data_IF_946970390768
#
_entry.id   IF_946970390768
#
_cell.length_a   1.000
_cell.length_b   1.000
_cell.length_c   1.000
_cell.angle_alpha   90.00
_cell.angle_beta   90.00
_cell.angle_gamma   90.00
#
_symmetry.space_group_name_H-M   'P 1'
#
loop_
_entity.id
_entity.type
_entity.pdbx_description
1 polymer ?
#
# COMPACT_ATOMS: atom_id res chain seq x y z
N UNK A 1 -5.10 -1.91 -2.02
CA UNK A 1 -5.11 -2.88 -2.88
C UNK A 1 -5.40 -2.84 -4.30
N UNK A 2 -5.56 -3.39 -4.89
CA UNK A 2 -6.09 -3.30 -6.62
C UNK A 2 -7.72 -3.81 -6.71
N UNK A 3 -7.84 -3.33 -7.61
CA UNK A 3 -9.73 -3.16 -7.78
C UNK A 3 -10.15 -4.49 -7.91
N UNK A 4 -10.92 -4.62 -6.74
CA UNK A 4 -11.46 -6.34 -7.05
C UNK A 4 -12.63 -6.15 -7.37
N UNK A 5 -13.55 -7.41 -7.35
CA UNK A 5 -14.85 -7.79 -8.13
C UNK A 5 -15.75 -6.86 -7.15
N UNK A 6 -17.16 -6.56 -8.14
CA UNK A 6 -18.13 -5.85 -7.49
C UNK A 6 -18.74 -6.63 -6.15
N UNK A 7 -18.89 -6.16 -5.16
CA UNK A 7 -19.57 -6.43 -3.94
C UNK A 7 -20.79 -7.35 -4.28
N UNK A 8 -21.90 -7.52 -5.46
CA UNK A 8 -22.58 -8.44 -5.85
C UNK A 8 -22.09 -10.09 -5.77
N UNK A 9 -21.02 -10.06 -6.27
CA UNK A 9 -20.23 -11.05 -6.82
C UNK A 9 -20.10 -11.98 -5.45
N UNK A 10 -20.04 -11.42 -4.37
CA UNK A 10 -18.82 -12.03 -3.00
C UNK A 10 -20.24 -12.20 -2.45
N UNK A 11 -19.91 -13.41 -1.86
CA UNK A 11 -20.56 -13.30 -0.23
C UNK A 11 -20.75 -13.15 0.89
N UNK A 12 -19.05 -12.58 1.13
CA UNK A 12 -18.91 -11.49 1.90
C UNK A 12 -18.20 -10.47 1.33
N UNK A 13 -17.78 -9.14 1.55
CA UNK A 13 -17.02 -8.11 1.49
C UNK A 13 -15.65 -8.15 1.74
N UNK A 14 -15.32 -9.02 2.91
CA UNK A 14 -14.08 -10.00 3.14
C UNK A 14 -13.46 -11.01 1.87
N UNK A 15 -14.25 -11.57 1.39
CA UNK A 15 -14.25 -12.92 0.60
C UNK A 15 -13.87 -11.91 -1.23
N UNK A 16 -14.09 -11.01 -1.46
CA UNK A 16 -14.32 -10.19 -2.83
C UNK A 16 -12.39 -10.38 -2.99
N UNK A 17 -12.32 -11.05 -4.40
CA UNK A 17 -11.04 -11.15 -4.88
C UNK A 17 -10.66 -10.11 -5.99
N UNK A 18 -9.44 -10.32 -6.80
CA UNK A 18 -9.61 -8.98 -7.33
C UNK A 18 -10.11 -9.24 -9.03
N UNK A 19 -10.53 -7.96 -9.31
CA UNK A 19 -11.29 -8.33 -10.67
C UNK A 19 -9.95 -8.34 -11.78
N UNK A 20 -10.46 -8.81 -13.33
CA UNK A 20 -9.51 -8.92 -14.00
C UNK A 20 -8.83 -7.70 -14.41
N UNK A 21 -9.31 -6.64 -14.33
CA UNK A 21 -8.35 -5.17 -14.67
C UNK A 21 -7.41 -5.38 -13.46
N UNK A 22 -7.78 -5.40 -11.98
CA UNK A 22 -7.38 -5.43 -10.73
C UNK A 22 -5.95 -6.24 -10.87
N UNK A 23 -5.90 -7.24 -11.23
CA UNK A 23 -4.72 -8.23 -11.51
C UNK A 23 -3.57 -7.69 -12.33
N UNK A 24 -4.18 -7.17 -13.63
CA UNK A 24 -3.69 -6.25 -14.95
C UNK A 24 -3.32 -5.22 -14.30
N UNK A 25 -3.63 -4.67 -13.49
CA UNK A 25 -3.10 -3.28 -12.63
C UNK A 25 -1.70 -3.74 -12.08
N UNK A 26 -1.83 -5.25 -11.29
CA UNK A 26 -0.73 -5.28 -10.62
C UNK A 26 0.55 -5.81 -11.28
N UNK A 27 0.22 -6.99 -12.45
CA UNK A 27 1.22 -6.85 -13.42
C UNK A 27 1.85 -5.67 -14.28
N UNK A 28 1.05 -4.28 -14.97
CA UNK A 28 1.90 -3.38 -15.14
C UNK A 28 2.77 -2.49 -13.90
N UNK A 29 1.92 -2.56 -12.53
CA UNK A 29 2.86 -2.31 -11.46
C UNK A 29 4.60 -2.84 -11.09
N UNK A 30 4.13 -4.53 -11.61
CA UNK A 30 5.68 -5.49 -11.32
C UNK A 30 6.38 -5.25 -12.84
N UNK A 31 5.81 -4.89 -13.86
CA UNK A 31 6.60 -4.38 -15.20
C UNK A 31 7.04 -3.30 -14.54
N UNK A 32 6.86 -2.23 -14.02
CA UNK A 32 7.13 -0.45 -13.82
C UNK A 32 8.31 -1.11 -12.90
N UNK A 33 8.27 -1.63 -11.46
CA UNK A 33 9.18 -1.75 -10.42
C UNK A 33 10.03 -2.87 -11.30
N UNK A 34 9.95 -3.66 -11.92
CA UNK A 34 11.38 -4.07 -12.65
C UNK A 34 12.43 -2.91 -13.47
N UNK A 35 11.87 -2.16 -13.99
CA UNK A 35 12.30 -1.35 -14.89
C UNK A 35 13.09 -0.07 -14.53
N UNK A 36 12.40 -0.09 -12.79
CA UNK A 36 13.54 1.46 -11.96
C UNK A 36 13.65 0.71 -10.95
N UNK A 37 14.54 1.33 -10.41
CA UNK A 37 14.93 0.63 -8.92
C UNK A 37 14.83 1.25 -7.67
N UNK A 38 13.68 0.18 -7.64
CA UNK A 38 12.96 0.71 -6.20
C UNK A 38 13.77 -0.13 -5.09
N UNK A 39 13.48 0.67 -3.81
CA UNK A 39 13.86 -0.25 -2.62
C UNK A 39 12.99 -0.74 -1.93
N UNK A 40 13.15 -2.09 -2.11
CA UNK A 40 12.33 -3.37 -1.47
C UNK A 40 12.17 -3.71 -0.53
N UNK A 41 10.47 -3.53 -0.14
CA UNK A 41 10.36 -3.85 1.33
C UNK A 41 10.62 -5.44 1.84
N UNK A 42 10.94 -6.00 2.55
CA UNK A 42 11.74 -7.09 2.96
C UNK A 42 10.25 -7.38 4.27
N UNK A 43 9.79 -6.86 4.65
CA UNK A 43 8.51 -7.04 5.24
C UNK A 43 7.42 -5.70 4.81
N UNK A 44 5.82 -6.72 4.76
CA UNK A 44 5.05 -6.31 4.12
C UNK A 44 3.66 -6.68 5.63
N UNK A 45 2.95 -5.85 5.56
CA UNK A 45 1.74 -5.73 6.16
C UNK A 45 0.64 -5.79 5.34
N UNK A 46 -0.43 -6.99 5.70
CA UNK A 46 -1.38 -7.20 4.68
C UNK A 46 -2.86 -7.08 5.53
N UNK A 47 -3.66 -6.79 5.57
CA UNK A 47 -4.40 -7.17 5.67
C UNK A 47 -5.47 -8.35 5.18
N UNK A 48 -6.21 -9.05 5.81
CA UNK A 48 -6.19 -10.65 5.57
C UNK A 48 -7.85 -10.56 4.48
N UNK A 49 -7.68 -9.66 4.03
CA UNK A 49 -8.93 -10.02 2.57
C UNK A 49 -8.55 -9.96 1.45
N UNK A 50 -9.47 -11.40 0.99
CA UNK A 50 -8.99 -11.83 -0.49
C UNK A 50 -8.01 -10.55 -1.31
N UNK A 51 -8.73 -9.93 -1.61
CA UNK A 51 -8.24 -8.87 -2.61
C UNK A 51 -7.03 -8.12 -1.90
N UNK A 52 -6.60 -8.11 -1.03
CA UNK A 52 -5.31 -7.18 -0.60
C UNK A 52 -4.19 -8.44 -0.41
N UNK A 53 -4.40 -9.81 0.00
CA UNK A 53 -3.55 -10.77 -0.25
C UNK A 53 -3.23 -11.49 -1.99
N UNK A 54 -4.10 -10.82 -2.43
CA UNK A 54 -3.83 -11.08 -3.95
C UNK A 54 -3.30 -9.93 -4.75
N UNK A 55 -3.18 -9.21 -3.98
CA UNK A 55 -1.76 -7.82 -4.43
C UNK A 55 -1.05 -8.10 -4.14
N UNK A 56 -0.81 -8.40 -2.19
CA UNK A 56 0.74 -8.51 -1.91
C UNK A 56 1.47 -9.91 -2.28
N UNK A 57 0.75 -10.76 -2.83
CA UNK A 57 1.28 -12.40 -3.28
C UNK A 57 2.59 -12.33 -4.44
N UNK A 58 2.10 -11.25 -5.56
CA UNK A 58 3.25 -11.09 -6.69
C UNK A 58 4.34 -10.00 -6.39
N UNK A 59 3.95 -9.25 -5.52
CA UNK A 59 4.65 -8.06 -5.08
C UNK A 59 5.91 -8.78 -4.01
N UNK A 60 5.47 -9.53 -3.08
CA UNK A 60 6.27 -10.37 -2.08
C UNK A 60 6.78 -11.61 -2.48
N UNK A 61 6.58 -11.66 -3.91
CA UNK A 61 7.36 -12.75 -4.58
C UNK A 61 8.43 -12.15 -5.56
N UNK A 62 7.87 -10.93 -5.67
CA UNK A 62 9.42 -10.02 -5.94
C UNK A 62 10.49 -9.33 -5.35
N UNK A 63 9.73 -8.84 -4.43
CA UNK A 63 10.87 -8.75 -3.45
C UNK A 63 10.98 -9.20 -2.54
N UNK A 64 10.73 -11.03 -2.06
CA UNK A 64 11.44 -11.78 -1.34
C UNK A 64 10.79 -11.26 0.00
N UNK A 65 9.45 -10.73 0.23
CA UNK A 65 9.02 -10.33 1.69
C UNK A 65 8.38 -11.46 2.33
N UNK A 66 8.90 -11.31 3.54
CA UNK A 66 8.30 -11.75 4.36
C UNK A 66 6.41 -11.24 4.55
N UNK A 67 5.72 -11.71 4.52
CA UNK A 67 4.23 -10.89 4.19
C UNK A 67 3.63 -11.70 5.47
N UNK A 68 3.40 -10.63 6.78
CA UNK A 68 2.23 -10.74 8.08
C UNK A 68 0.85 -9.90 8.02
N UNK A 69 0.12 -10.97 8.17
CA UNK A 69 -1.12 -10.82 8.24
C UNK A 69 -1.22 -9.97 9.27
N UNK A 70 -2.32 -8.88 9.29
CA UNK A 70 -3.08 -8.00 10.38
C UNK A 70 -4.17 -8.01 10.46
N UNK A 71 -4.96 -9.04 11.06
CA UNK A 71 -6.29 -8.92 11.12
C UNK A 71 -7.03 -7.52 11.20
N UNK A 72 -6.24 -6.87 11.94
CA UNK A 72 -6.99 -4.78 12.54
C UNK A 72 -6.98 -4.27 11.31
N UNK A 73 -5.93 -4.69 10.09
CA UNK A 73 -5.98 -3.83 9.12
C UNK A 73 -7.41 -4.13 7.96
N UNK A 74 -8.22 -4.93 8.44
CA UNK A 74 -9.48 -4.95 7.74
C UNK A 74 -10.42 -3.72 8.08
N UNK A 75 -10.31 -2.68 6.68
CA UNK A 75 -11.09 -1.48 6.50
C UNK A 75 -10.18 -0.77 7.88
N UNK A 76 -9.41 -0.92 8.30
CA UNK A 76 -9.08 -0.12 9.70
C UNK A 76 -9.03 1.53 8.74
N UNK A 77 -8.87 2.29 9.75
CA UNK A 77 -9.08 3.80 9.99
C UNK A 77 -6.98 4.26 9.65
N UNK A 78 -6.96 5.49 9.87
CA UNK A 78 -5.42 5.66 9.74
C UNK A 78 -4.75 5.66 10.89
N UNK A 79 -5.13 5.72 12.46
CA UNK A 79 -4.67 5.67 13.61
C UNK A 79 -4.23 4.23 13.89
N UNK A 80 -5.54 3.26 13.71
CA UNK A 80 -5.16 1.79 13.59
C UNK A 80 -3.85 0.98 12.53
N UNK A 81 -3.92 1.68 11.06
CA UNK A 81 -2.76 1.57 10.67
C UNK A 81 -1.12 2.22 11.00
N UNK A 82 -1.19 2.90 11.96
CA UNK A 82 -0.18 3.63 12.20
C UNK A 82 0.44 2.81 13.56
N UNK A 83 -0.76 2.69 14.34
CA UNK A 83 -0.08 1.21 15.34
C UNK A 83 0.12 0.06 15.33
N UNK A 84 -0.51 -0.08 13.73
CA UNK A 84 0.58 -1.26 13.11
C UNK A 84 1.90 -1.33 12.80
N UNK A 85 1.97 -0.09 11.65
CA UNK A 85 3.55 0.55 11.45
C UNK A 85 4.50 0.92 12.48
N UNK A 86 3.79 1.72 13.72
CA UNK A 86 4.81 1.43 15.19
C UNK A 86 5.35 0.37 15.83
N UNK A 87 4.50 -1.19 15.55
CA UNK A 87 4.77 -2.33 16.03
C UNK A 87 5.91 -2.85 15.03
N UNK A 88 6.32 -2.75 14.08
CA UNK A 88 7.03 -2.89 12.36
C UNK A 88 8.70 -3.17 13.62
N UNK A 89 9.12 -4.52 13.34
CA UNK A 89 10.54 -4.38 14.35
C UNK A 89 11.20 -4.16 13.76
N UNK A 90 12.61 -3.33 14.61
CA UNK A 90 13.66 -2.71 14.01
C UNK A 90 14.74 -2.87 13.53
N UNK A 91 14.61 -4.53 13.04
CA UNK A 91 15.35 -4.99 11.79
C UNK A 91 14.97 -4.37 10.60
N UNK A 92 13.81 -3.95 10.30
CA UNK A 92 13.33 -3.77 9.11
C UNK A 92 13.51 -2.17 8.78
N UNK A 93 14.39 -1.87 7.94
CA UNK A 93 14.15 -0.42 7.36
C UNK A 93 13.39 0.26 6.22
N UNK A 94 12.88 -0.64 5.88
CA UNK A 94 11.46 -0.31 4.60
C UNK A 94 10.68 -1.93 4.52
N UNK A 95 9.41 -1.00 4.90
CA UNK A 95 7.82 -2.24 5.01
C UNK A 95 7.28 -1.73 3.98
N UNK A 96 6.72 -2.41 3.14
CA UNK A 96 5.55 -1.88 3.01
C UNK A 96 4.00 -2.53 3.40
N UNK A 97 3.00 -2.15 3.07
CA UNK A 97 1.73 -2.05 3.74
C UNK A 97 0.44 -2.07 2.61
N UNK A 98 -0.33 -2.73 3.07
CA UNK A 98 -1.41 -3.15 2.14
C UNK A 98 -2.84 -3.52 2.66
N UNK A 99 -3.38 -2.16 2.72
CA UNK A 99 -4.89 -1.87 3.29
C UNK A 99 -5.91 -1.63 2.86
N UNK A 100 -6.39 -0.80 2.78
CA UNK A 100 -7.99 -0.42 2.23
C UNK A 100 -8.20 1.26 2.61
N UNK A 101 -8.92 2.08 1.39
CA UNK A 101 -9.48 3.18 1.47
C UNK A 101 -10.89 3.24 2.51
N UNK A 102 -11.07 4.15 3.66
CA UNK A 102 -9.90 5.74 3.34
C UNK A 102 -8.99 5.60 3.75
N UNK A 103 -8.60 4.48 5.22
CA UNK A 103 -7.35 4.35 6.30
C UNK A 103 -6.52 4.59 5.46
N UNK A 104 -5.85 4.27 4.24
CA UNK A 104 -4.61 4.25 3.13
C UNK A 104 -4.67 5.87 3.28
N UNK A 105 -5.42 6.43 2.98
CA UNK A 105 -5.56 7.87 2.19
C UNK A 105 -5.41 8.70 3.31
N UNK A 106 -6.23 8.06 4.08
CA UNK A 106 -6.16 9.30 5.23
C UNK A 106 -4.62 9.42 6.46
N UNK A 107 -4.04 8.01 5.95
CA UNK A 107 -3.13 8.04 7.27
C UNK A 107 -1.61 8.40 6.03
N UNK A 108 -1.96 8.46 4.97
CA UNK A 108 -0.86 9.17 3.77
C UNK A 108 -0.69 10.73 3.96
N UNK A 109 -1.89 11.01 4.31
CA UNK A 109 -1.88 12.59 4.16
C UNK A 109 -1.80 13.17 5.61
N UNK A 110 -1.89 11.93 6.96
CA UNK A 110 -1.66 12.26 8.26
C UNK A 110 -0.37 12.09 8.55
N UNK A 111 0.42 11.31 7.70
CA UNK A 111 2.39 11.12 7.82
C UNK A 111 2.61 11.89 7.08
N UNK A 112 2.46 12.93 5.58
CA UNK A 112 3.34 13.50 5.18
C UNK A 112 3.23 14.97 5.61
N UNK A 113 4.64 15.57 5.39
CA UNK A 113 4.93 17.31 5.49
C UNK A 113 3.85 17.90 5.05
N UNK A 114 2.85 19.08 5.61
CA UNK A 114 1.47 19.78 5.12
C UNK A 114 2.13 20.29 4.42
N UNK A 115 3.03 20.91 3.31
CA UNK A 115 3.43 21.48 2.25
C UNK A 115 3.48 20.37 0.67
N UNK A 116 3.48 19.22 1.29
CA UNK A 116 3.45 18.01 -0.02
C UNK A 116 1.59 17.40 0.15
N UNK A 117 0.94 17.61 0.88
CA UNK A 117 0.09 17.38 1.00
C UNK A 117 -1.13 17.38 -0.92
N UNK A 118 -0.55 18.54 -1.72
CA UNK A 118 -1.21 18.61 -3.20
C UNK A 118 -0.26 17.65 -3.61
N UNK A 119 1.07 17.45 -3.38
CA UNK A 119 1.03 16.31 -4.28
C UNK A 119 0.82 15.10 -4.90
N UNK A 120 -0.43 14.92 -3.98
CA UNK A 120 -1.38 13.48 -3.63
C UNK A 120 -2.82 14.16 -3.80
N UNK A 121 -3.43 13.11 -4.78
CA UNK A 121 -5.00 13.16 -4.82
C UNK A 121 -5.41 12.84 -2.95
N UNK A 122 -6.56 13.45 -2.83
CA UNK A 122 -7.12 13.16 -1.54
C UNK A 122 -7.65 11.62 -1.25
N UNK A 123 -8.57 11.06 -2.48
CA UNK A 123 -8.68 9.86 -2.30
C UNK A 123 -7.80 9.11 -2.98
N UNK A 124 -6.82 8.27 -2.59
CA UNK A 124 -5.60 7.55 -3.75
C UNK A 124 -6.73 6.69 -4.14
N UNK A 125 -6.54 6.21 -5.46
CA UNK A 125 -6.74 4.84 -6.31
C UNK A 125 -6.86 3.76 -6.12
N UNK A 126 -7.62 2.63 -6.42
CA UNK A 126 -7.10 1.77 -6.22
C UNK A 126 -5.86 1.11 -6.74
N UNK A 127 -4.35 0.33 -5.93
CA UNK A 127 -3.02 0.54 -6.69
C UNK A 127 -2.75 1.90 -6.53
N UNK A 128 -3.27 2.68 -5.79
CA UNK A 128 -2.03 3.91 -5.37
C UNK A 128 -1.01 3.62 -4.74
N UNK A 129 0.07 3.84 -5.19
CA UNK A 129 1.14 3.57 -4.33
C UNK A 129 2.19 4.95 -3.66
N UNK A 130 2.27 5.24 -2.38
CA UNK A 130 2.92 6.36 -1.75
C UNK A 130 4.22 5.48 -1.40
N UNK A 131 5.05 5.82 -1.60
CA UNK A 131 6.56 5.84 -0.92
C UNK A 131 7.06 7.08 -0.08
N UNK A 132 7.21 6.85 1.21
CA UNK A 132 7.53 7.86 2.08
C UNK A 132 8.48 7.24 2.65
N UNK A 133 9.33 8.61 3.52
CA UNK A 133 10.74 8.20 4.15
C UNK A 133 10.51 9.62 5.03
N UNK A 134 11.24 9.06 6.58
CA UNK A 134 11.14 9.59 7.39
C UNK A 134 12.08 9.29 8.42
N UNK A 135 12.90 9.53 9.45
CA UNK A 135 14.24 9.99 10.37
C UNK A 135 13.76 9.48 11.59
N UNK A 136 14.34 8.14 12.11
CA UNK A 136 13.92 7.79 13.50
C UNK A 136 13.67 5.97 13.50
N UNK A 137 12.94 5.80 14.56
CA UNK A 137 12.59 4.04 14.65
C UNK A 137 11.21 4.48 14.19
N UNK A 138 10.18 2.89 14.17
CA UNK A 138 9.00 2.87 13.76
C UNK A 138 8.08 3.21 14.79
N UNK A 139 8.63 3.27 16.01
CA UNK A 139 8.13 3.34 17.41
C UNK A 139 7.57 5.53 17.14
N UNK A 140 8.82 6.13 16.25
CA UNK A 140 8.94 7.48 16.19
C UNK A 140 8.08 7.71 15.28
N UNK A 141 7.00 6.91 14.13
CA UNK A 141 6.43 7.35 13.34
C UNK A 141 5.16 7.96 13.84
N UNK A 142 5.21 9.45 13.69
CA UNK A 142 4.06 10.42 13.77
C UNK A 142 3.21 11.27 12.98
N UNK A 143 2.08 11.80 12.85
CA UNK A 143 1.90 12.80 12.31
C UNK A 143 2.93 13.79 11.53
N UNK A 144 2.94 14.13 9.99
CA UNK A 144 2.99 15.55 9.73
C UNK A 144 5.01 15.06 9.64
N UNK A 145 5.58 14.16 9.59
CA UNK A 145 7.51 13.75 9.67
C UNK A 145 7.91 13.41 8.88
N UNK A 146 6.58 12.66 7.65
CA UNK A 146 7.31 11.89 6.42
C UNK A 146 7.27 13.05 5.19
N UNK A 147 8.62 12.75 4.42
CA UNK A 147 8.67 13.23 3.20
C UNK A 147 8.15 12.10 2.06
N UNK A 148 7.01 12.87 0.69
CA UNK A 148 6.80 12.06 0.11
C UNK A 148 8.14 11.68 -0.66
N UNK A 149 8.56 10.77 -0.94
CA UNK A 149 10.06 10.20 -2.36
C UNK A 149 9.10 9.67 -3.77
N UNK A 150 7.83 9.12 -3.87
CA UNK A 150 7.27 9.02 -5.03
C UNK A 150 5.89 8.49 -4.83
N UNK A 151 5.25 8.82 -5.91
CA UNK A 151 3.89 8.14 -6.01
C UNK A 151 3.30 7.18 -7.12
N UNK A 152 2.86 6.54 -7.47
CA UNK A 152 3.05 5.46 -8.37
C UNK A 152 1.05 5.30 -8.23
N UNK A 153 0.09 5.50 -9.53
CA UNK A 153 -1.37 4.95 -10.07
C UNK A 153 -1.15 4.29 -10.93
N UNK A 154 -2.47 3.34 -11.20
CA UNK A 154 -2.22 2.61 -12.59
C UNK A 154 -2.24 3.44 -13.93
N UNK A 155 -2.92 4.42 -13.85
CA UNK A 155 -3.13 5.90 -14.99
C UNK A 155 -1.65 6.26 -14.94
N UNK A 156 -0.62 6.51 -13.99
CA UNK A 156 0.64 7.24 -14.19
C UNK A 156 1.77 6.24 -14.67
N UNK A 157 1.46 4.98 -14.16
CA UNK A 157 2.19 3.90 -14.92
C UNK A 157 2.00 3.85 -16.37
N UNK A 158 0.75 3.08 -16.46
CA UNK A 158 0.74 3.11 -17.84
C UNK A 158 0.62 4.15 -19.15
N UNK A 159 1.02 5.87 -18.69
CA UNK A 159 1.54 6.73 -19.49
C UNK A 159 2.88 6.52 -19.56
N UNK A 160 3.52 6.03 -18.61
CA UNK A 160 5.06 5.85 -18.36
C UNK A 160 5.88 4.96 -19.34
N UNK A 161 4.74 3.99 -20.38
CA UNK A 161 4.65 2.76 -21.29
C UNK A 161 4.98 3.13 -22.50
N UNK A 162 4.58 4.39 -22.95
CA UNK A 162 4.21 5.31 -23.87
C UNK A 162 5.72 5.60 -24.36
#
# INVERSE_FOLDING_TARGET
HAKAVDPVLARQDFDRTLAPRGRADVDDLLAHLNRHDHRAPRWLWVSPAARTEQTATPLARRWQSAVVEEPSLYLADAHTILDCLQGTPSSEDCVGLIAHNPGISDLVHMLLHTDEHEALPADMPTLGVAQLTFTGGWQDLAPNICGLTSYLSPKRIQISVN
#
